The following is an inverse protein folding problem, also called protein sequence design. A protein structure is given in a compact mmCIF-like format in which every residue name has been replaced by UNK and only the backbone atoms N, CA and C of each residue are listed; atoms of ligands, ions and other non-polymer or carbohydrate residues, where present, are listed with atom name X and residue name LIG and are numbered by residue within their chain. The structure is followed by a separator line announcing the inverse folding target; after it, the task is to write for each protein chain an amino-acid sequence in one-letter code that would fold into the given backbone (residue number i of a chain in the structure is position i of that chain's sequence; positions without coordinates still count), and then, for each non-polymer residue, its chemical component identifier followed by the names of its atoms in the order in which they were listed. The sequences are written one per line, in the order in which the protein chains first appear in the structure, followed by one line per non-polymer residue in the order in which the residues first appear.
data_IF_892206350498
#
_entry.id   IF_892206350498
#
_cell.length_a   1.000
_cell.length_b   1.000
_cell.length_c   1.000
_cell.angle_alpha   90.00
_cell.angle_beta   90.00
_cell.angle_gamma   90.00
#
_symmetry.space_group_name_H-M   'P 1'
#
loop_
_entity.id
_entity.type
_entity.pdbx_description
1 polymer ?
#
# COMPACT_ATOMS: atom_id res chain seq x y z
N UNK A 1 -40.06 -6.64 13.21
CA UNK A 1 -39.71 -5.24 13.03
C UNK A 1 -40.23 -4.49 11.96
N UNK A 2 -40.64 -3.35 11.40
CA UNK A 2 -41.51 -2.85 10.62
C UNK A 2 -40.41 -2.03 10.16
N UNK A 3 -40.63 -0.97 9.31
CA UNK A 3 -39.48 0.22 8.75
C UNK A 3 -39.89 1.40 10.14
N UNK A 4 -40.72 1.47 10.69
CA UNK A 4 -40.71 2.98 11.62
C UNK A 4 -39.76 2.18 12.50
N UNK A 5 -40.20 1.10 13.45
CA UNK A 5 -39.40 0.66 14.39
C UNK A 5 -37.87 0.35 14.24
N UNK A 6 -37.49 0.38 13.49
CA UNK A 6 -36.04 0.56 13.04
C UNK A 6 -35.33 1.60 12.79
N UNK A 7 -35.41 2.83 12.09
CA UNK A 7 -36.02 4.31 12.34
C UNK A 7 -35.90 4.60 13.59
N UNK A 8 -36.60 4.33 14.27
CA UNK A 8 -36.73 4.59 15.96
C UNK A 8 -35.19 4.34 16.62
N UNK A 9 -35.04 3.18 16.19
CA UNK A 9 -33.68 2.76 17.08
C UNK A 9 -32.52 3.21 16.08
N UNK A 10 -32.48 3.80 14.47
CA UNK A 10 -31.71 4.63 14.66
C UNK A 10 -31.29 5.88 14.86
N UNK A 11 -32.72 6.21 15.28
CA UNK A 11 -32.68 7.54 15.53
C UNK A 11 -31.67 7.61 17.10
N UNK A 12 -31.78 6.91 17.66
CA UNK A 12 -30.70 7.06 18.70
C UNK A 12 -29.55 6.58 18.74
N UNK A 13 -29.03 6.06 17.85
CA UNK A 13 -27.54 6.84 17.35
C UNK A 13 -26.82 8.21 16.86
N UNK A 14 -25.69 8.39 17.85
CA UNK A 14 -25.25 9.52 17.51
C UNK A 14 -24.60 9.63 15.58
N UNK A 15 -25.16 10.67 15.06
CA UNK A 15 -24.81 11.32 13.69
C UNK A 15 -24.26 12.32 13.45
N UNK A 16 -23.16 12.43 12.47
CA UNK A 16 -23.06 13.81 12.08
C UNK A 16 -23.50 14.17 11.06
N UNK A 17 -24.63 15.17 10.72
CA UNK A 17 -25.08 15.71 9.73
C UNK A 17 -24.20 15.97 8.05
N UNK A 18 -23.96 14.85 7.37
CA UNK A 18 -22.68 15.02 6.42
C UNK A 18 -23.44 14.88 5.11
N UNK A 19 -24.52 14.24 4.98
CA UNK A 19 -25.28 13.63 3.40
C UNK A 19 -26.39 14.32 3.53
N UNK A 20 -26.86 14.49 2.39
CA UNK A 20 -28.49 15.00 1.37
C UNK A 20 -29.24 13.68 1.12
N UNK A 21 -30.17 13.81 2.28
CA UNK A 21 -30.98 12.69 2.28
C UNK A 21 -32.66 12.71 2.31
N UNK A 22 -33.16 12.29 1.33
CA UNK A 22 -32.89 10.68 0.78
C UNK A 22 -32.36 10.90 -0.68
N UNK A 23 -31.62 10.13 -0.80
CA UNK A 23 -30.86 10.35 -2.34
C UNK A 23 -31.80 9.85 -3.19
N UNK A 24 -32.01 10.05 -4.88
CA UNK A 24 -32.80 9.68 -5.23
C UNK A 24 -32.97 8.40 -6.02
N UNK A 25 -34.17 7.91 -6.14
CA UNK A 25 -34.50 6.38 -6.31
C UNK A 25 -35.44 6.75 -7.74
N UNK A 26 -34.85 5.99 -8.95
CA UNK A 26 -35.99 6.47 -10.09
C UNK A 26 -35.35 5.53 -10.98
N UNK A 27 -36.47 5.22 -12.00
CA UNK A 27 -36.95 4.15 -12.95
C UNK A 27 -35.52 4.43 -14.24
N UNK A 28 -35.09 3.55 -14.42
CA UNK A 28 -34.10 3.42 -16.03
C UNK A 28 -34.66 3.39 -17.12
N UNK A 29 -36.04 4.45 -17.29
CA UNK A 29 -36.78 4.00 -18.51
C UNK A 29 -36.05 3.56 -19.88
N UNK A 30 -34.83 3.73 -20.66
CA UNK A 30 -34.61 2.85 -21.89
C UNK A 30 -33.60 1.97 -21.72
N UNK A 31 -33.04 1.46 -20.69
CA UNK A 31 -32.45 0.36 -20.13
C UNK A 31 -33.43 -0.31 -20.12
N UNK A 32 -34.58 -0.27 -18.87
CA UNK A 32 -35.67 -1.04 -18.75
C UNK A 32 -36.74 -1.89 -20.09
N UNK A 33 -36.74 -0.75 -20.77
CA UNK A 33 -37.05 -0.98 -22.47
C UNK A 33 -35.92 -2.27 -23.18
N UNK A 34 -34.91 -1.82 -22.67
CA UNK A 34 -34.14 -2.61 -23.82
C UNK A 34 -33.52 -3.79 -23.04
N UNK A 35 -33.73 -4.12 -21.77
CA UNK A 35 -33.64 -5.40 -20.89
C UNK A 35 -34.97 -6.11 -20.90
N UNK A 36 -36.02 -5.90 -20.89
CA UNK A 36 -37.36 -6.46 -20.57
C UNK A 36 -37.39 -6.75 -19.45
N UNK A 37 -36.69 -5.67 -18.37
CA UNK A 37 -37.45 -5.99 -16.48
C UNK A 37 -37.27 -4.38 -16.81
N UNK A 38 -37.58 -4.08 -14.77
CA UNK A 38 -37.88 -2.69 -14.49
C UNK A 38 -36.79 -2.29 -14.05
N UNK A 39 -35.67 -1.50 -14.24
CA UNK A 39 -34.68 -1.39 -13.92
C UNK A 39 -34.76 -0.12 -13.59
N UNK A 40 -34.11 -0.11 -11.71
CA UNK A 40 -34.12 1.62 -11.13
C UNK A 40 -32.74 1.77 -10.43
N UNK A 41 -32.44 2.62 -10.12
CA UNK A 41 -30.74 2.98 -10.04
C UNK A 41 -31.33 4.24 -8.63
N UNK A 42 -30.80 3.62 -7.61
CA UNK A 42 -30.54 4.39 -6.12
C UNK A 42 -29.44 5.27 -6.52
N UNK A 43 -29.04 6.91 -6.19
CA UNK A 43 -28.09 7.77 -6.97
C UNK A 43 -27.03 7.76 -6.00
N UNK A 44 -27.28 6.74 -5.21
CA UNK A 44 -25.82 7.00 -3.29
C UNK A 44 -24.61 8.07 -3.63
N UNK A 45 -24.16 8.08 -4.94
CA UNK A 45 -23.26 9.12 -5.43
C UNK A 45 -23.67 10.90 -5.65
N UNK A 46 -25.23 10.67 -5.16
CA UNK A 46 -25.35 12.19 -4.68
C UNK A 46 -25.38 12.53 -3.06
N UNK A 47 -24.76 11.48 -2.30
CA UNK A 47 -24.85 11.84 -0.90
C UNK A 47 -23.67 12.62 -0.78
N UNK A 48 -23.72 13.68 -0.36
CA UNK A 48 -22.54 14.39 0.04
C UNK A 48 -22.54 15.72 -0.20
N UNK A 49 -21.64 17.11 -0.06
CA UNK A 49 -21.62 18.09 -0.55
C UNK A 49 -20.84 18.11 -1.49
N UNK A 50 -19.49 17.76 -1.39
CA UNK A 50 -17.92 17.37 -1.97
C UNK A 50 -18.78 16.64 -3.76
N UNK A 51 -18.04 16.84 -4.92
CA UNK A 51 -17.96 16.54 -6.05
C UNK A 51 -18.02 15.06 -6.01
N UNK A 52 -17.39 14.22 -5.43
CA UNK A 52 -17.41 13.01 -5.31
C UNK A 52 -18.70 12.34 -4.70
N UNK A 53 -18.98 12.87 -3.60
CA UNK A 53 -20.05 12.31 -2.63
C UNK A 53 -19.74 10.73 -2.09
N UNK A 54 -21.10 10.02 -2.42
CA UNK A 54 -21.06 8.32 -2.37
C UNK A 54 -21.43 7.63 -1.35
N UNK A 55 -21.13 6.57 -1.27
CA UNK A 55 -21.97 5.55 -0.26
C UNK A 55 -20.94 5.58 1.17
N UNK A 56 -19.89 6.31 1.18
CA UNK A 56 -19.02 5.62 2.46
C UNK A 56 -19.58 7.56 3.13
N UNK A 57 -20.04 8.65 2.65
CA UNK A 57 -20.82 9.47 3.12
C UNK A 57 -21.76 8.92 4.14
N UNK A 58 -22.65 8.14 3.88
CA UNK A 58 -23.39 7.12 4.83
C UNK A 58 -22.93 6.57 5.87
N UNK A 59 -22.06 5.92 5.67
CA UNK A 59 -20.88 5.31 6.63
C UNK A 59 -20.35 6.37 7.86
N UNK A 60 -20.11 7.60 7.19
CA UNK A 60 -19.34 8.39 7.85
C UNK A 60 -20.36 9.13 9.33
N UNK A 61 -21.75 9.58 8.39
CA UNK A 61 -22.71 9.69 9.44
C UNK A 61 -22.32 8.97 10.73
N UNK A 62 -22.29 7.74 10.83
CA UNK A 62 -22.07 7.39 12.13
C UNK A 62 -20.72 7.04 12.57
N UNK A 63 -19.95 7.37 11.86
CA UNK A 63 -18.53 6.61 12.67
C UNK A 63 -17.89 8.66 13.17
N UNK A 64 -18.27 9.53 12.51
CA UNK A 64 -17.86 10.62 12.98
C UNK A 64 -19.19 10.81 14.05
N UNK A 65 -20.31 10.65 14.03
CA UNK A 65 -21.29 10.70 15.09
C UNK A 65 -20.73 10.29 16.50
N UNK A 66 -20.43 8.53 16.00
CA UNK A 66 -19.51 7.87 17.45
C UNK A 66 -18.09 8.84 17.80
N UNK A 67 -17.26 9.33 16.87
CA UNK A 67 -16.19 9.72 17.28
C UNK A 67 -16.32 10.83 18.32
N UNK A 68 -17.48 11.80 17.30
CA UNK A 68 -17.93 13.10 18.45
C UNK A 68 -18.57 12.99 20.10
N UNK A 69 -19.37 11.63 19.56
CA UNK A 69 -19.56 10.88 21.39
C UNK A 69 -18.43 10.67 22.16
N UNK A 70 -17.63 10.19 21.52
CA UNK A 70 -16.60 9.60 22.53
C UNK A 70 -15.31 10.67 22.73
N UNK A 71 -15.51 12.04 22.18
CA UNK A 71 -14.88 13.52 22.23
C UNK A 71 -13.73 13.36 21.48
N UNK A 72 -13.48 12.34 20.21
CA UNK A 72 -12.20 12.33 19.97
C UNK A 72 -11.48 13.52 19.15
N UNK A 73 -10.15 13.86 19.23
CA UNK A 73 -10.01 15.47 18.91
C UNK A 73 -9.13 14.92 17.21
N UNK A 74 -8.80 13.68 17.07
CA UNK A 74 -7.86 13.21 15.65
C UNK A 74 -8.78 12.20 14.54
N UNK A 75 -9.04 12.11 13.83
CA UNK A 75 -8.91 10.92 13.44
C UNK A 75 -8.44 10.32 12.06
N UNK A 76 -7.90 9.19 12.31
CA UNK A 76 -7.05 8.15 10.94
C UNK A 76 -7.56 7.57 10.15
N UNK A 77 -7.50 7.84 9.17
CA UNK A 77 -7.61 6.85 7.76
C UNK A 77 -6.77 6.92 6.61
N UNK A 78 -6.78 5.46 6.23
CA UNK A 78 -6.00 4.87 5.36
C UNK A 78 -7.10 4.60 4.23
N UNK A 79 -6.02 4.42 2.68
CA UNK A 79 -6.65 4.19 1.42
C UNK A 79 -5.45 4.39 0.67
N UNK A 80 -6.15 3.68 -0.62
CA UNK A 80 -5.26 3.16 -1.83
C UNK A 80 -4.92 5.04 -2.98
N UNK A 81 -4.22 5.49 -3.63
CA UNK A 81 -3.53 6.56 -4.35
C UNK A 81 -4.95 7.52 -4.63
N UNK A 82 -6.16 6.81 -4.87
CA UNK A 82 -7.46 7.39 -5.32
C UNK A 82 -8.75 6.57 -4.19
N UNK A 83 -8.45 6.55 -2.88
CA UNK A 83 -9.57 6.50 -2.24
C UNK A 83 -10.82 6.77 -1.97
N UNK A 84 -11.48 6.91 -2.81
CA UNK A 84 -13.06 8.01 -2.38
C UNK A 84 -13.28 8.07 -1.11
N UNK A 85 -12.97 6.75 -0.06
CA UNK A 85 -13.09 6.86 1.24
C UNK A 85 -12.37 7.60 1.97
N UNK A 86 -10.70 8.16 1.52
CA UNK A 86 -10.08 9.09 2.13
C UNK A 86 -10.32 10.46 1.89
N UNK A 87 -10.92 10.17 0.57
CA UNK A 87 -10.95 11.85 0.26
C UNK A 87 -12.58 12.55 1.03
N UNK A 88 -13.36 11.42 1.37
CA UNK A 88 -14.51 11.20 1.84
C UNK A 88 -14.71 11.79 3.59
N UNK A 89 -13.77 10.80 3.98
CA UNK A 89 -13.55 10.95 5.19
C UNK A 89 -12.84 12.28 5.62
N UNK A 90 -11.93 12.75 4.61
CA UNK A 90 -10.94 14.28 5.18
C UNK A 90 -12.33 15.10 5.30
N UNK A 91 -13.01 15.23 4.29
CA UNK A 91 -14.68 16.09 4.11
C UNK A 91 -15.13 16.15 5.13
N UNK A 92 -15.19 14.89 5.55
CA UNK A 92 -16.74 14.67 6.65
C UNK A 92 -15.74 15.46 8.32
N UNK A 93 -14.32 15.04 8.33
CA UNK A 93 -13.51 15.35 9.35
C UNK A 93 -13.39 17.15 9.09
N UNK A 94 -13.03 17.80 7.86
CA UNK A 94 -13.14 19.10 7.89
C UNK A 94 -15.05 20.00 8.49
N UNK A 95 -15.47 19.44 8.28
CA UNK A 95 -17.08 20.14 8.47
C UNK A 95 -17.22 19.85 9.32
N UNK A 96 -16.92 18.73 10.54
CA UNK A 96 -17.00 18.50 11.94
C UNK A 96 -16.20 19.43 12.80
N UNK A 97 -14.87 19.45 12.31
CA UNK A 97 -13.89 20.42 13.11
C UNK A 97 -12.81 19.13 13.57
N UNK A 98 -12.49 17.65 13.27
CA UNK A 98 -11.89 17.00 13.61
C UNK A 98 -10.20 17.51 12.62
N UNK A 99 -9.44 16.80 13.23
CA UNK A 99 -8.13 16.84 12.48
C UNK A 99 -7.79 15.34 11.83
N UNK A 100 -7.59 15.56 10.50
CA UNK A 100 -7.62 14.29 9.94
C UNK A 100 -6.24 13.96 8.97
N UNK A 101 -5.83 13.21 9.05
CA UNK A 101 -4.21 12.74 8.55
C UNK A 101 -5.02 11.71 7.90
N UNK A 102 -4.84 11.55 6.41
CA UNK A 102 -4.66 10.99 5.06
C UNK A 102 -2.99 9.79 4.82
N UNK A 103 -2.87 8.97 5.44
CA UNK A 103 -1.86 7.69 5.20
C UNK A 103 -2.05 7.14 4.27
N UNK A 104 -1.40 7.63 3.27
CA UNK A 104 -1.35 6.50 1.57
C UNK A 104 -1.11 5.11 1.67
N UNK A 105 -1.19 4.31 1.15
CA UNK A 105 -0.85 3.09 0.94
C UNK A 105 0.26 2.77 1.17
N UNK A 106 1.07 2.51 2.11
CA UNK A 106 2.54 1.89 3.11
C UNK A 106 3.41 3.37 3.20
N UNK A 107 2.18 4.07 3.48
CA UNK A 107 3.02 5.57 3.34
C UNK A 107 3.96 6.10 2.60
N UNK A 108 3.55 5.57 1.67
CA UNK A 108 4.47 6.18 0.25
C UNK A 108 4.00 7.32 -0.25
N UNK A 109 4.72 8.17 0.28
CA UNK A 109 4.69 10.13 0.14
C UNK A 109 6.12 11.12 0.16
N UNK A 110 6.22 11.59 -0.44
CA UNK A 110 7.37 12.25 -0.29
C UNK A 110 7.84 12.21 0.97
N UNK A 111 7.32 12.84 2.03
CA UNK A 111 7.92 12.65 3.52
C UNK A 111 7.85 11.27 4.02
N UNK A 112 7.48 9.74 3.66
CA UNK A 112 7.59 9.13 4.30
C UNK A 112 8.52 8.41 3.33
N UNK A 113 8.83 8.61 2.53
CA UNK A 113 9.98 8.17 1.51
C UNK A 113 11.38 8.43 2.02
N UNK A 114 11.36 9.89 2.78
CA UNK A 114 12.76 10.05 3.68
C UNK A 114 13.14 9.20 4.14
N UNK A 115 11.98 8.70 5.05
CA UNK A 115 12.60 7.84 5.73
C UNK A 115 13.29 6.33 5.30
N UNK A 116 13.37 6.32 4.00
CA UNK A 116 14.26 5.10 3.34
C UNK A 116 15.58 5.49 2.75
N UNK A 117 15.61 6.78 2.39
CA UNK A 117 16.52 7.76 2.31
C UNK A 117 17.82 7.82 3.70
N UNK A 118 16.93 7.79 4.43
CA UNK A 118 17.75 8.09 5.90
C UNK A 118 18.45 6.37 6.34
N UNK A 119 17.42 5.17 5.50
CA UNK A 119 17.75 3.79 6.13
C UNK A 119 18.92 3.50 5.05
N UNK A 120 19.18 4.16 4.19
CA UNK A 120 20.02 3.72 3.37
C UNK A 120 21.42 4.28 3.70
N UNK A 121 21.22 5.63 3.74
CA UNK A 121 22.58 5.96 4.45
C UNK A 121 22.82 5.76 5.44
N UNK A 122 21.80 4.90 6.66
CA UNK A 122 22.13 4.00 7.76
C UNK A 122 23.03 3.20 7.02
N UNK A 123 22.36 2.33 6.13
CA UNK A 123 22.90 0.90 5.51
C UNK A 123 24.30 1.39 4.73
N UNK A 124 24.77 2.30 3.97
CA UNK A 124 26.14 2.62 3.66
C UNK A 124 26.68 2.49 4.73
N UNK A 125 26.65 3.46 5.81
CA UNK A 125 27.73 3.27 6.66
C UNK A 125 28.25 2.02 7.75
N UNK A 126 27.05 1.19 8.18
CA UNK A 126 26.98 0.07 8.60
C UNK A 126 28.04 -0.90 7.53
N UNK A 127 27.67 -0.73 6.06
CA UNK A 127 28.46 -1.19 5.53
C UNK A 127 29.36 -1.35 5.18
N UNK A 128 30.12 -0.12 5.58
CA UNK A 128 31.28 0.28 5.52
C UNK A 128 31.95 -0.19 6.56
N UNK A 129 31.76 -0.10 7.69
CA UNK A 129 32.04 -0.61 8.79
C UNK A 129 32.35 -2.06 8.92
N UNK A 130 31.56 -2.90 8.24
CA UNK A 130 32.11 -4.04 7.98
C UNK A 130 33.29 -4.73 7.03
N UNK A 131 33.72 -3.71 6.53
CA UNK A 131 34.88 -3.49 5.58
C UNK A 131 34.40 -4.65 4.27
N UNK A 132 33.03 -4.89 4.29
CA UNK A 132 32.98 -5.56 2.84
C UNK A 132 32.15 -4.61 2.00
N UNK A 133 32.51 -4.80 0.81
CA UNK A 133 32.09 -4.04 -0.83
C UNK A 133 30.48 -5.19 -1.09
N UNK A 134 29.31 -4.62 -0.17
CA UNK A 134 28.51 -5.45 -1.03
C UNK A 134 27.86 -4.77 -2.30
N UNK A 135 27.75 -5.68 -3.55
CA UNK A 135 27.90 -5.88 -5.00
C UNK A 135 25.93 -5.37 -4.80
N UNK A 136 24.91 -6.29 -4.14
CA UNK A 136 23.27 -5.66 -4.42
C UNK A 136 22.93 -5.44 -2.77
N UNK A 137 21.54 -4.56 -2.86
CA UNK A 137 20.76 -4.79 -2.12
C UNK A 137 19.78 -5.41 -2.50
N UNK A 138 18.95 -6.14 -2.13
CA UNK A 138 17.69 -7.17 -2.78
C UNK A 138 16.41 -6.51 -1.51
N UNK A 139 15.74 -6.27 -2.05
CA UNK A 139 14.35 -5.95 -1.22
C UNK A 139 12.99 -6.20 -2.34
N UNK A 140 11.30 -6.31 -1.38
CA UNK A 140 9.94 -6.36 -2.16
C UNK A 140 9.86 -5.08 -2.29
N UNK A 141 8.92 -4.68 -3.27
CA UNK A 141 8.41 -3.32 -3.73
C UNK A 141 7.04 -3.89 -4.25
N UNK A 142 6.05 -2.95 -3.34
CA UNK A 142 5.02 -2.60 -3.46
C UNK A 142 4.39 -1.38 -3.85
N UNK A 143 3.97 -0.48 -2.41
CA UNK A 143 3.61 0.96 -3.26
C UNK A 143 4.60 1.76 -3.51
N UNK A 144 5.68 1.56 -3.81
CA UNK A 144 6.72 2.33 -4.00
C UNK A 144 7.49 3.19 -2.81
N UNK A 145 7.35 3.70 -1.95
CA UNK A 145 7.48 4.26 -1.04
C UNK A 145 8.98 3.50 -0.50
N UNK A 146 9.60 2.87 -0.07
CA UNK A 146 10.54 2.29 0.14
C UNK A 146 11.37 2.43 -0.90
N UNK A 147 10.99 1.51 -2.31
CA UNK A 147 12.12 1.64 -3.26
C UNK A 147 12.67 3.26 -3.86
N UNK A 148 11.35 4.53 -4.10
CA UNK A 148 11.88 5.29 -4.19
C UNK A 148 12.86 6.31 -3.16
N UNK A 149 12.99 5.38 -2.14
CA UNK A 149 13.53 6.54 -0.96
C UNK A 149 14.85 5.69 -0.78
N UNK A 150 14.91 4.44 -0.84
CA UNK A 150 16.35 3.55 -1.20
C UNK A 150 17.25 4.22 -2.59
N UNK A 151 16.65 4.44 -3.61
CA UNK A 151 17.02 4.64 -4.95
C UNK A 151 17.55 6.01 -4.79
N UNK A 152 17.10 7.18 -3.87
CA UNK A 152 16.87 8.42 -3.80
C UNK A 152 18.30 8.47 -2.58
N UNK A 153 18.83 7.75 -1.86
CA UNK A 153 19.69 7.90 -0.68
C UNK A 153 20.88 7.13 -1.59
N UNK A 154 20.48 6.08 -2.65
CA UNK A 154 21.98 5.77 -3.29
C UNK A 154 22.15 6.88 -4.05
N UNK A 155 21.28 7.29 -4.84
CA UNK A 155 21.75 8.66 -5.95
C UNK A 155 22.82 9.76 -4.82
N UNK A 156 22.04 10.39 -3.71
CA UNK A 156 22.47 11.17 -2.79
C UNK A 156 24.09 10.49 -2.88
N UNK A 157 24.34 9.79 -2.26
CA UNK A 157 25.62 9.08 -1.56
C UNK A 157 26.79 9.00 -2.98
N UNK A 158 26.08 8.79 -4.19
CA UNK A 158 26.77 8.03 -5.51
C UNK A 158 26.93 6.58 -5.39
N UNK A 159 25.96 6.16 -4.41
CA UNK A 159 27.17 4.67 -3.92
C UNK A 159 26.88 3.44 -4.99
N UNK A 160 27.73 2.69 -5.21
CA UNK A 160 27.80 1.95 -6.19
C UNK A 160 26.97 0.47 -6.54
N UNK A 161 26.27 0.46 -5.38
CA UNK A 161 25.81 -0.88 -4.76
C UNK A 161 24.27 -0.95 -5.83
N UNK A 162 23.95 -2.14 -6.20
CA UNK A 162 23.10 -2.39 -6.78
C UNK A 162 21.86 -2.52 -6.58
N UNK A 163 19.78 -1.95 -6.63
CA UNK A 163 19.44 -2.13 -5.84
C UNK A 163 18.42 -3.23 -6.67
N UNK A 164 18.12 -4.16 -6.26
CA UNK A 164 17.11 -5.04 -6.64
C UNK A 164 15.61 -4.99 -6.24
N UNK A 165 14.65 -4.87 -7.14
CA UNK A 165 13.01 -4.60 -6.52
C UNK A 165 12.22 -5.72 -7.10
N UNK A 166 11.89 -6.46 -6.09
CA UNK A 166 11.26 -7.18 -6.61
C UNK A 166 9.34 -7.11 -6.33
N UNK A 167 8.74 -6.74 -7.31
CA UNK A 167 7.31 -6.21 -7.42
C UNK A 167 6.41 -7.57 -7.22
N UNK A 168 5.52 -7.41 -5.73
CA UNK A 168 4.81 -7.80 -5.24
C UNK A 168 3.50 -7.92 -6.01
N UNK A 169 2.73 -6.89 -6.73
CA UNK A 169 1.45 -6.47 -7.14
C UNK A 169 1.56 -6.67 -8.38
N UNK A 170 2.27 -6.28 -9.52
CA UNK A 170 2.68 -6.64 -11.03
C UNK A 170 2.15 -5.39 -11.38
N UNK A 171 2.82 -4.33 -10.98
CA UNK A 171 3.08 -2.81 -12.01
C UNK A 171 3.15 -3.48 -12.99
N UNK A 172 2.64 -1.96 -13.99
CA UNK A 172 2.79 -1.32 -15.02
C UNK A 172 3.87 -0.65 -15.66
N UNK A 173 3.98 -0.57 -17.29
CA UNK A 173 5.43 0.33 -17.18
C UNK A 173 5.65 1.58 -16.82
N UNK A 174 4.13 2.53 -15.85
CA UNK A 174 4.30 3.58 -15.35
C UNK A 174 4.80 3.48 -13.82
N UNK A 175 5.42 2.63 -13.42
CA UNK A 175 5.36 2.19 -11.96
C UNK A 175 6.80 3.03 -11.26
N UNK A 176 8.18 3.08 -12.58
CA UNK A 176 8.74 3.34 -12.24
C UNK A 176 9.27 4.95 -12.81
N UNK A 177 8.32 5.63 -13.87
CA UNK A 177 8.18 6.88 -13.63
C UNK A 177 7.54 7.33 -12.36
N UNK A 178 6.54 6.64 -11.59
CA UNK A 178 5.90 6.95 -10.33
C UNK A 178 7.03 7.07 -9.43
N UNK A 179 7.34 6.07 -9.15
CA UNK A 179 8.55 6.27 -8.16
C UNK A 179 9.82 7.28 -8.20
N UNK A 180 10.27 7.69 -9.70
CA UNK A 180 11.00 8.35 -9.68
C UNK A 180 10.59 9.58 -9.41
N UNK A 181 9.31 10.06 -9.75
CA UNK A 181 8.67 10.99 -9.07
C UNK A 181 8.55 11.21 -7.58
N UNK A 182 8.42 10.33 -6.97
CA UNK A 182 8.39 10.15 -5.35
C UNK A 182 9.49 10.26 -5.39
N UNK A 183 10.45 9.90 -5.56
CA UNK A 183 12.02 10.09 -5.03
C UNK A 183 12.10 11.58 -4.82
N UNK A 184 12.12 12.00 -6.07
CA UNK A 184 12.17 13.42 -6.70
C UNK A 184 11.37 14.43 -5.69
N UNK A 185 10.27 14.16 -5.72
CA UNK A 185 9.93 14.92 -4.40
C UNK A 185 9.62 14.86 -2.96
N UNK A 186 10.82 13.85 -2.13
CA UNK A 186 11.63 13.57 -1.16
C UNK A 186 12.86 14.41 -1.12
N UNK A 187 13.36 13.98 -2.25
CA UNK A 187 14.25 14.73 -2.78
C UNK A 187 14.61 16.60 -2.42
N UNK A 188 13.26 16.93 -3.05
CA UNK A 188 12.80 17.99 -3.20
C UNK A 188 12.45 19.22 -1.66
N UNK A 189 11.69 17.80 -1.16
CA UNK A 189 11.99 18.05 0.22
C UNK A 189 13.02 17.97 1.07
N UNK A 190 13.78 17.50 1.10
CA UNK A 190 15.42 17.41 1.57
C UNK A 190 16.18 18.84 0.98
N UNK A 191 15.67 19.11 -0.23
CA UNK A 191 16.83 20.65 -0.53
C UNK A 191 17.94 20.24 -1.08
N UNK A 192 17.49 19.10 -1.44
CA UNK A 192 18.63 18.19 -2.78
C UNK A 192 18.67 18.23 -4.05
N UNK A 193 19.76 18.50 -4.75
CA UNK A 193 19.33 18.92 -6.27
C UNK A 193 19.57 17.44 -7.19
N UNK A 194 19.39 16.42 -6.44
CA UNK A 194 19.87 15.44 -7.49
C UNK A 194 18.14 15.10 -7.84
N UNK A 195 18.71 14.29 -9.31
CA UNK A 195 17.03 13.95 -9.49
C UNK A 195 17.00 11.84 -10.21
N UNK A 196 15.85 11.72 -10.26
CA UNK A 196 15.67 10.57 -10.31
C UNK A 196 15.41 10.17 -12.16
N UNK A 197 15.54 9.04 -12.31
CA UNK A 197 14.64 8.87 -13.70
C UNK A 197 14.75 7.58 -13.60
N UNK A 198 13.11 6.88 -14.60
CA UNK A 198 12.74 5.48 -14.43
C UNK A 198 14.13 4.47 -14.67
N UNK A 199 15.37 4.92 -15.30
CA UNK A 199 16.67 4.55 -15.27
C UNK A 199 17.71 3.77 -14.54
N UNK A 200 16.96 4.78 -13.34
CA UNK A 200 17.96 4.29 -11.93
C UNK A 200 17.29 3.63 -11.29
N UNK A 201 16.41 2.52 -11.54
CA UNK A 201 15.55 1.78 -11.18
C UNK A 201 16.02 0.47 -11.32
N UNK A 202 16.01 -0.89 -10.77
CA UNK A 202 16.54 -2.04 -10.94
C UNK A 202 14.97 -2.65 -10.53
N UNK A 203 14.32 -3.07 -11.15
CA UNK A 203 13.03 -3.90 -10.98
C UNK A 203 12.84 -4.85 -12.08
N UNK A 204 12.19 -5.76 -10.94
CA UNK A 204 11.81 -6.91 -11.94
C UNK A 204 10.37 -7.07 -11.19
N UNK A 205 9.31 -7.35 -12.39
CA UNK A 205 7.78 -7.74 -12.68
C UNK A 205 7.43 -9.30 -12.57
N UNK A 206 8.26 -9.99 -12.85
CA UNK A 206 8.40 -11.66 -13.23
C UNK A 206 7.30 -12.64 -11.99
N UNK A 207 7.45 -11.94 -10.66
CA UNK A 207 7.98 -13.10 -9.44
C UNK A 207 6.24 -12.63 -8.26
N UNK A 208 5.41 -11.73 -8.98
CA UNK A 208 4.07 -11.11 -7.96
C UNK A 208 3.26 -12.54 -8.38
N UNK A 209 3.24 -13.31 -9.29
CA UNK A 209 2.59 -13.89 -9.37
C UNK A 209 2.32 -14.61 -8.31
N UNK A 210 0.81 -15.36 -7.53
CA UNK A 210 -0.13 -15.72 -8.74
C UNK A 210 -1.27 -14.35 -8.58
N UNK A 211 -0.56 -12.92 -7.83
CA UNK A 211 -1.43 -11.74 -7.67
C UNK A 211 -0.81 -11.06 -5.64
N UNK A 212 -0.99 -10.13 -5.89
CA UNK A 212 -0.95 -8.72 -4.76
C UNK A 212 -1.91 -9.66 -3.50
N UNK A 213 -1.41 -10.29 -2.19
CA UNK A 213 -1.67 -10.53 -1.05
C UNK A 213 -2.51 -12.45 -1.11
N UNK A 214 -1.48 -13.11 -2.77
CA UNK A 214 -1.79 -14.54 -2.93
C UNK A 214 -0.20 -14.66 -2.52
N UNK A 215 -0.18 -16.21 -2.06
CA UNK A 215 1.13 -16.58 -1.58
C UNK A 215 1.76 -17.29 -3.15
N UNK A 216 2.71 -17.73 -3.71
CA UNK A 216 3.48 -18.22 -4.22
C UNK A 216 3.91 -19.68 -4.24
N UNK A 217 3.89 -20.92 -4.68
CA UNK A 217 4.88 -21.96 -4.18
C UNK A 217 6.24 -21.39 -4.23
N UNK A 218 7.32 -21.04 -4.89
CA UNK A 218 8.21 -20.29 -4.89
C UNK A 218 8.55 -19.18 -3.80
N UNK A 219 7.41 -18.25 -3.42
CA UNK A 219 7.80 -17.43 -2.04
C UNK A 219 7.28 -18.33 -0.94
N UNK A 220 6.64 -19.54 -1.08
CA UNK A 220 6.41 -20.59 0.44
C UNK A 220 7.63 -21.40 0.56
N UNK A 221 8.31 -21.71 -0.76
CA UNK A 221 9.45 -22.34 -0.33
C UNK A 221 10.82 -21.82 -0.09
N UNK A 222 10.63 -20.58 -0.51
CA UNK A 222 11.60 -19.61 -0.11
C UNK A 222 11.59 -19.12 1.72
N UNK A 223 10.29 -19.31 2.07
CA UNK A 223 10.55 -18.84 3.70
C UNK A 223 10.70 -20.23 4.27
N UNK A 224 9.86 -21.30 3.59
CA UNK A 224 10.66 -22.74 4.82
C UNK A 224 11.88 -22.95 4.86
N UNK A 225 12.76 -22.07 3.80
CA UNK A 225 14.03 -22.91 3.10
C UNK A 225 14.84 -22.02 4.54
N UNK A 226 14.58 -20.50 4.56
CA UNK A 226 15.07 -19.20 5.37
C UNK A 226 14.58 -19.85 6.79
N UNK A 227 13.40 -20.62 7.00
CA UNK A 227 12.92 -20.84 8.42
C UNK A 227 13.82 -21.95 8.98
N UNK A 228 13.50 -22.66 8.10
CA UNK A 228 14.58 -24.60 8.28
C UNK A 228 16.36 -23.74 8.25
N UNK A 229 17.14 -23.14 7.90
CA UNK A 229 18.24 -23.11 7.45
C UNK A 229 18.55 -21.90 9.03
N UNK A 230 17.72 -21.17 9.05
CA UNK A 230 18.81 -20.05 10.16
C UNK A 230 17.00 -19.72 11.01
N UNK A 231 16.08 -20.07 11.48
CA UNK A 231 15.26 -19.72 11.85
C UNK A 231 14.73 -18.05 11.90
N UNK A 232 14.38 -17.83 11.01
CA UNK A 232 13.73 -16.52 10.55
C UNK A 232 12.52 -16.56 9.59
N UNK A 233 12.17 -16.02 9.80
CA UNK A 233 10.62 -15.52 9.02
C UNK A 233 10.02 -14.99 8.07
N UNK A 234 9.86 -15.38 6.99
CA UNK A 234 9.31 -13.75 5.83
C UNK A 234 7.96 -14.35 5.72
N UNK A 235 7.71 -13.03 4.97
CA UNK A 235 5.80 -13.04 4.92
C UNK A 235 5.36 -13.44 3.68
N UNK A 236 4.22 -14.63 3.38
CA UNK A 236 4.01 -14.65 2.50
C UNK A 236 4.02 -14.06 1.09
N UNK A 237 3.39 -12.31 1.44
CA UNK A 237 2.82 -11.39 0.93
C UNK A 237 3.53 -10.38 -0.31
N UNK A 238 5.23 -10.66 1.01
CA UNK A 238 5.94 -9.24 0.17
C UNK A 238 7.24 -10.05 0.42
N UNK A 239 8.04 -10.34 1.36
CA UNK A 239 9.47 -10.59 1.34
C UNK A 239 9.80 -12.01 1.16
N UNK A 240 8.55 -12.81 1.10
CA UNK A 240 9.02 -14.37 0.89
C UNK A 240 8.70 -14.37 -0.45
N UNK A 241 8.26 -13.71 -1.66
CA UNK A 241 8.53 -13.44 -3.15
C UNK A 241 9.67 -13.04 -3.70
N UNK A 242 10.13 -11.82 -3.10
CA UNK A 242 11.06 -11.27 -3.49
C UNK A 242 12.83 -12.25 -2.99
N UNK A 243 12.72 -12.72 -1.89
CA UNK A 243 13.40 -13.46 -1.18
C UNK A 243 13.37 -14.70 -2.01
N UNK A 244 12.42 -14.91 -2.78
CA UNK A 244 12.32 -16.24 -3.89
C UNK A 244 12.65 -15.44 -4.94
N UNK A 245 12.64 -14.59 -5.87
CA UNK A 245 13.43 -14.22 -6.60
C UNK A 245 14.46 -13.72 -6.41
N UNK A 246 15.50 -13.65 -5.34
CA UNK A 246 16.28 -13.17 -5.05
C UNK A 246 17.23 -14.88 -5.49
N UNK A 247 16.81 -15.76 -4.63
CA UNK A 247 17.29 -17.15 -4.76
C UNK A 247 17.59 -17.73 -6.62
N UNK A 248 16.34 -17.60 -7.12
CA UNK A 248 16.22 -17.89 -8.31
C UNK A 248 17.51 -16.75 -9.10
N UNK A 249 17.37 -15.66 -8.78
CA UNK A 249 18.44 -14.50 -9.24
C UNK A 249 20.18 -14.92 -9.02
N UNK A 250 20.47 -16.25 -8.50
CA UNK A 250 21.46 -16.57 -8.13
C UNK A 250 21.51 -17.80 -8.29
N UNK A 251 20.48 -18.69 -8.77
CA UNK A 251 20.63 -20.06 -9.36
C UNK A 251 20.96 -19.82 -10.72
N UNK A 252 20.23 -18.69 -11.45
CA UNK A 252 20.55 -18.20 -12.88
C UNK A 252 21.29 -17.35 -13.67
N UNK A 253 22.54 -17.00 -11.77
CA UNK A 253 23.55 -16.49 -12.11
C UNK A 253 23.69 -15.03 -12.42
N UNK A 254 22.48 -14.56 -12.73
CA UNK A 254 21.87 -12.59 -12.38
C UNK A 254 22.74 -12.14 -11.40
N UNK A 255 22.75 -12.99 -10.40
CA UNK A 255 23.60 -12.19 -9.03
C UNK A 255 24.97 -13.45 -8.89
N UNK A 256 26.28 -12.75 -9.46
CA UNK A 256 27.37 -13.63 -9.34
C UNK A 256 27.56 -14.41 -8.81
N UNK A 257 27.99 -15.74 -8.39
CA UNK A 257 28.49 -16.67 -7.39
C UNK A 257 29.98 -15.96 -6.88
N UNK A 258 29.83 -15.57 -5.78
CA UNK A 258 31.22 -14.94 -4.96
C UNK A 258 30.41 -13.83 -4.19
N UNK A 259 29.28 -12.94 -4.71
CA UNK A 259 28.72 -11.90 -4.92
C UNK A 259 28.15 -11.02 -3.40
N UNK A 260 28.47 -10.29 -2.46
CA UNK A 260 27.92 -9.94 -1.31
C UNK A 260 26.75 -9.16 -1.50
N UNK A 261 25.88 -9.92 -1.05
CA UNK A 261 24.56 -9.35 -1.29
C UNK A 261 23.22 -8.82 0.25
N UNK A 262 23.21 -8.05 0.48
CA UNK A 262 22.62 -7.88 1.76
C UNK A 262 20.63 -7.96 1.31
N UNK A 263 19.89 -8.33 1.82
CA UNK A 263 18.72 -8.36 1.95
C UNK A 263 17.65 -7.38 2.67
N UNK A 264 17.22 -6.66 2.11
CA UNK A 264 16.65 -6.29 2.94
C UNK A 264 14.85 -6.67 3.47
N UNK A 265 14.78 -7.44 4.61
CA UNK A 265 13.81 -7.52 5.36
C UNK A 265 12.67 -6.24 5.61
N UNK A 266 11.69 -6.55 5.19
CA UNK A 266 10.89 -5.39 5.66
C UNK A 266 9.72 -5.51 6.62
N UNK A 267 9.83 -6.57 7.57
CA UNK A 267 8.95 -7.00 8.44
C UNK A 267 7.65 -7.97 7.37
N UNK A 268 6.63 -7.46 7.98
CA UNK A 268 4.88 -8.39 7.85
C UNK A 268 4.70 -9.89 8.36
N UNK A 269 5.73 -10.12 8.89
CA UNK A 269 5.61 -11.36 9.72
C UNK A 269 4.17 -11.94 10.42
N UNK A 270 3.61 -11.02 10.66
CA UNK A 270 1.95 -10.97 11.17
C UNK A 270 1.31 -11.62 9.85
N UNK A 271 1.57 -11.70 8.63
CA UNK A 271 0.58 -12.31 7.94
C UNK A 271 0.62 -13.83 8.08
N UNK A 272 1.55 -14.06 8.47
CA UNK A 272 1.92 -15.73 8.89
C UNK A 272 0.85 -16.50 9.95
N UNK A 273 0.15 -15.21 10.62
CA UNK A 273 -0.90 -15.62 11.47
C UNK A 273 -2.67 -15.15 10.73
N UNK A 274 -2.41 -14.87 9.28
CA UNK A 274 -3.55 -14.30 9.09
C UNK A 274 -4.49 -15.37 8.28
N UNK A 275 -5.57 -15.23 7.22
CA UNK A 275 -6.01 -16.45 7.24
C UNK A 275 -5.67 -17.75 6.17
N UNK A 276 -6.41 -18.50 5.60
CA UNK A 276 -6.00 -19.54 5.21
C UNK A 276 -5.23 -19.29 3.66
N UNK A 277 -6.06 -18.57 3.06
CA UNK A 277 -6.00 -18.16 1.54
C UNK A 277 -4.64 -17.10 1.42
N UNK A 278 -3.66 -16.58 2.66
CA UNK A 278 -2.58 -15.51 2.84
C UNK A 278 -1.96 -16.92 2.96
N UNK A 279 -1.77 -17.42 3.82
CA UNK A 279 -0.79 -18.84 3.86
C UNK A 279 -1.00 -19.42 2.87
N UNK A 280 -1.60 -19.84 2.09
CA UNK A 280 -1.93 -21.25 1.08
C UNK A 280 -1.20 -22.12 1.53
N UNK A 281 -0.38 -22.92 0.65
CA UNK A 281 0.55 -24.57 1.00
C UNK A 281 1.65 -23.77 1.98
N UNK A 282 1.91 -22.65 2.41
CA UNK A 282 2.66 -22.74 3.62
C UNK A 282 2.87 -23.60 4.53
N UNK A 283 1.79 -24.19 5.46
CA UNK A 283 2.20 -25.12 6.19
C UNK A 283 1.90 -26.27 6.05
N UNK A 284 1.30 -27.09 4.58
CA UNK A 284 1.47 -28.00 4.07
C UNK A 284 2.56 -28.85 4.06
N UNK A 285 2.80 -30.11 4.23
CA UNK A 285 3.88 -30.76 5.19
C UNK A 285 4.82 -31.44 3.88
#
# INVERSE_FOLDING_TARGET
MNTASVKQLLQQKAKADLGFYPTPLYRLNNLSKKLGINLYIKREDFSGQSLFGGNKIRKLEYLIGDAKEQGADYIFTFGATQSNHAMQTVEACRKEGHNCYEIPMGGASSIGSVGFIDGFVELAEQAADTGVEFDYLVHATGSGGTMAGLVAGKKLLNHPIRILSFDVIGHDSSYLDSSAKLGNESLAWLGAKACLTAEDFEHDNQYFLPGYEMPSEAGNDAIRLLAREEGLFLDPVYSGKAFAGMLDYIEKGKIPQGSNVIFLHTGGATALFAEKEILGNLLDK
#
